data_IF_401930637658
#
_entry.id   IF_401930637658
#
_cell.length_a   1.000
_cell.length_b   1.000
_cell.length_c   1.000
_cell.angle_alpha   90.00
_cell.angle_beta   90.00
_cell.angle_gamma   90.00
#
_symmetry.space_group_name_H-M   'P 1'
#
loop_
_entity.id
_entity.type
_entity.pdbx_description
1 polymer ?
#
# COMPACT_ATOMS: atom_id res chain seq x y z
N UNK A 1 18.68 -4.57 -11.36
CA UNK A 1 18.66 -4.36 -9.96
C UNK A 1 17.85 -3.76 -9.62
N UNK A 2 18.35 -1.94 -10.09
CA UNK A 2 17.31 -0.83 -9.56
C UNK A 2 15.79 -0.79 -9.85
N UNK A 3 15.67 -1.07 -10.89
CA UNK A 3 14.15 -1.39 -11.62
C UNK A 3 13.42 -2.32 -10.87
N UNK A 4 13.79 -3.51 -10.72
CA UNK A 4 13.18 -4.73 -9.97
C UNK A 4 13.09 -4.01 -8.44
N UNK A 5 13.88 -3.09 -8.18
CA UNK A 5 13.77 -3.07 -6.10
C UNK A 5 13.13 -1.78 -6.21
N UNK A 6 12.56 -0.91 -7.78
CA UNK A 6 11.49 -0.34 -7.50
C UNK A 6 10.11 -0.73 -7.59
N UNK A 7 10.22 -1.40 -8.62
CA UNK A 7 9.05 -2.84 -8.61
C UNK A 7 8.56 -3.54 -7.24
N UNK A 8 9.55 -3.67 -6.55
CA UNK A 8 9.20 -3.85 -4.84
C UNK A 8 8.92 -3.13 -3.87
N UNK A 9 9.16 -1.81 -4.32
CA UNK A 9 8.95 -1.01 -3.58
C UNK A 9 7.39 -0.19 -3.56
N UNK A 10 6.93 -0.46 -5.37
CA UNK A 10 5.72 -0.28 -5.43
C UNK A 10 4.76 -0.84 -5.08
N UNK A 11 5.01 -2.32 -5.16
CA UNK A 11 4.23 -3.30 -4.77
C UNK A 11 3.93 -3.42 -3.14
N UNK A 12 5.35 -2.86 -2.63
CA UNK A 12 5.10 -3.03 -1.09
C UNK A 12 4.33 -2.01 -0.26
N UNK A 13 4.14 -0.69 -1.15
CA UNK A 13 3.59 0.44 -1.00
C UNK A 13 2.07 0.14 -1.31
N UNK A 14 2.11 -0.49 -2.31
CA UNK A 14 0.42 -0.91 -2.23
C UNK A 14 -0.45 -1.88 -1.73
N UNK A 15 0.83 -2.84 -0.96
CA UNK A 15 0.01 -3.73 -0.55
C UNK A 15 -0.18 -3.63 1.33
N UNK A 16 -0.24 -2.53 1.87
CA UNK A 16 -0.50 -2.19 2.94
C UNK A 16 -1.21 -1.12 2.90
N UNK A 17 -0.97 -0.43 2.03
CA UNK A 17 -1.05 1.29 1.93
C UNK A 17 -0.32 2.25 2.38
N UNK A 18 0.75 1.88 2.15
CA UNK A 18 1.61 3.24 3.05
C UNK A 18 2.04 4.44 2.06
N UNK A 19 2.04 5.07 2.83
CA UNK A 19 2.53 6.28 2.27
C UNK A 19 4.33 5.93 1.64
N UNK A 20 4.64 6.64 0.36
CA UNK A 20 5.88 5.94 -0.12
C UNK A 20 6.41 7.47 0.46
N UNK A 21 7.87 7.10 1.18
CA UNK A 21 8.65 7.32 1.35
C UNK A 21 10.03 6.76 2.66
N UNK A 22 10.40 7.44 3.20
CA UNK A 22 11.56 7.10 4.42
C UNK A 22 10.91 5.99 5.01
N UNK A 23 9.47 6.32 5.44
CA UNK A 23 9.54 5.32 6.38
C UNK A 23 8.94 3.61 5.78
N UNK A 24 8.98 3.59 5.03
CA UNK A 24 8.59 1.87 3.79
C UNK A 24 10.22 1.81 3.56
N UNK A 25 11.22 2.91 3.32
CA UNK A 25 12.58 2.93 2.44
C UNK A 25 13.67 2.67 3.63
N UNK A 26 12.98 2.87 4.93
CA UNK A 26 14.08 2.51 5.55
C UNK A 26 13.89 1.22 6.45
N UNK A 27 12.47 0.56 6.12
CA UNK A 27 12.32 -0.90 6.44
C UNK A 27 13.25 -1.79 6.62
N UNK A 28 13.76 -2.91 7.69
CA UNK A 28 14.79 -3.66 7.04
C UNK A 28 14.61 -5.21 7.20
N UNK A 29 15.46 -6.08 7.21
CA UNK A 29 14.69 -7.50 7.02
C UNK A 29 13.89 -8.09 8.08
N UNK A 30 14.11 -7.63 9.01
CA UNK A 30 13.72 -7.82 10.80
C UNK A 30 12.46 -7.10 10.89
N UNK A 31 12.08 -5.89 10.24
CA UNK A 31 10.39 -5.83 10.32
C UNK A 31 9.36 -6.02 9.56
N UNK A 32 9.51 -7.72 9.78
CA UNK A 32 8.31 -7.96 9.02
C UNK A 32 8.37 -9.40 9.85
N UNK A 33 7.00 -9.87 9.84
CA UNK A 33 6.51 -11.08 10.61
C UNK A 33 5.49 -11.72 9.78
N UNK A 34 5.41 -12.84 9.72
CA UNK A 34 3.95 -13.85 9.12
C UNK A 34 3.34 -13.71 10.50
N UNK A 35 1.94 -13.33 10.16
CA UNK A 35 0.73 -13.63 11.30
C UNK A 35 -0.29 -14.72 10.21
N UNK A 36 -0.88 -15.56 11.30
CA UNK A 36 -1.72 -16.66 10.62
C UNK A 36 -3.10 -16.23 11.39
N UNK A 37 -4.24 -16.92 10.69
CA UNK A 37 -5.32 -16.67 11.37
C UNK A 37 -5.51 -18.23 12.28
N UNK A 38 -6.18 -17.57 13.60
CA UNK A 38 -6.22 -18.87 14.26
C UNK A 38 -7.74 -20.18 14.15
N UNK A 39 -8.20 -19.21 13.36
CA UNK A 39 -9.22 -20.13 12.75
C UNK A 39 -9.40 -21.30 11.97
N UNK A 40 -8.00 -20.38 10.82
CA UNK A 40 -8.09 -20.66 9.11
C UNK A 40 -6.00 -20.84 9.31
N UNK A 41 -5.33 -21.63 9.30
CA UNK A 41 -4.10 -21.56 9.78
C UNK A 41 -3.50 -21.50 8.15
N UNK A 42 -3.85 -21.42 7.14
CA UNK A 42 -3.63 -21.49 6.09
C UNK A 42 -3.52 -20.37 5.38
N UNK A 43 -5.10 -18.99 6.10
CA UNK A 43 -4.69 -17.76 5.49
C UNK A 43 -3.17 -17.04 6.83
N UNK A 44 -2.51 -16.52 5.78
CA UNK A 44 -1.47 -16.09 6.13
C UNK A 44 -1.24 -14.75 5.73
N UNK A 45 -0.78 -13.37 6.69
CA UNK A 45 -0.88 -12.40 6.28
C UNK A 45 0.74 -11.54 6.94
N UNK A 46 1.13 -10.57 5.97
CA UNK A 46 2.42 -10.13 6.13
C UNK A 46 2.37 -8.78 6.90
N UNK A 47 2.59 -8.96 8.23
CA UNK A 47 2.68 -7.86 8.65
C UNK A 47 4.09 -6.95 9.07
N UNK A 48 4.39 -5.75 8.91
CA UNK A 48 5.74 -5.03 9.03
C UNK A 48 5.38 -4.00 10.45
N UNK A 49 6.45 -4.18 10.82
CA UNK A 49 6.66 -3.01 11.92
C UNK A 49 7.18 -1.30 11.43
N UNK A 50 6.63 -0.27 11.75
CA UNK A 50 7.58 0.60 11.35
C UNK A 50 7.21 1.51 12.11
N UNK A 51 8.35 1.84 12.77
CA UNK A 51 9.42 2.64 14.40
C UNK A 51 8.64 3.49 14.69
N UNK A 52 8.40 3.67 15.28
CA UNK A 52 7.94 5.67 15.63
C UNK A 52 8.86 6.65 15.30
N UNK A 53 8.90 7.54 15.92
CA UNK A 53 9.45 8.45 16.20
C UNK A 53 9.19 9.21 17.10
N UNK A 54 9.87 10.35 17.85
CA UNK A 54 9.37 10.95 18.74
C UNK A 54 8.11 11.64 18.95
N UNK A 55 7.50 11.91 17.79
CA UNK A 55 5.98 12.44 17.45
C UNK A 55 4.97 11.56 17.04
N UNK A 56 5.04 10.17 16.72
CA UNK A 56 4.54 9.29 15.92
C UNK A 56 4.86 7.68 16.67
N UNK A 57 3.51 7.25 17.25
CA UNK A 57 3.65 5.75 17.85
C UNK A 57 4.26 4.94 16.44
N UNK A 58 4.78 3.88 16.65
CA UNK A 58 4.82 2.78 16.05
C UNK A 58 3.53 2.03 15.22
N UNK A 59 3.73 1.50 13.75
CA UNK A 59 2.43 1.34 13.38
C UNK A 59 2.75 -0.30 12.46
N UNK A 60 1.76 -1.05 12.71
CA UNK A 60 1.88 -2.20 12.47
C UNK A 60 1.11 -2.46 11.30
N UNK A 61 1.23 -2.14 9.39
CA UNK A 61 0.45 -2.77 8.76
C UNK A 61 0.70 -3.68 8.16
N UNK A 62 -0.59 -4.01 7.83
CA UNK A 62 -0.40 -5.66 7.04
C UNK A 62 -0.92 -5.68 5.41
N UNK A 63 -0.28 -6.27 4.93
CA UNK A 63 -0.32 -6.36 3.46
C UNK A 63 -1.53 -7.39 3.41
N UNK A 64 -1.82 -6.93 1.93
CA UNK A 64 -2.69 -8.23 1.91
C UNK A 64 -2.60 -9.61 1.08
N UNK A 65 -3.19 -10.52 1.36
CA UNK A 65 -2.87 -12.04 1.35
C UNK A 65 -2.11 -11.97 -0.27
N UNK A 66 -2.54 -12.14 -1.52
CA UNK A 66 -2.09 -11.79 -2.75
C UNK A 66 -0.43 -11.58 -2.63
N UNK A 67 -0.15 -10.27 -1.96
CA UNK A 67 1.19 -9.84 -2.07
C UNK A 67 2.09 -10.83 -1.12
N UNK A 68 1.75 -11.17 0.05
CA UNK A 68 2.10 -12.00 1.06
C UNK A 68 2.29 -13.69 -0.01
N UNK A 69 1.49 -14.34 -0.07
CA UNK A 69 1.67 -15.27 -1.35
C UNK A 69 2.43 -15.27 -2.31
N UNK A 70 2.44 -14.42 -3.24
CA UNK A 70 3.15 -14.76 -4.51
C UNK A 70 4.14 -13.20 -4.72
N UNK A 71 3.79 -12.07 -4.32
CA UNK A 71 5.39 -11.40 -4.34
C UNK A 71 6.37 -11.50 -3.56
N UNK A 72 5.60 -11.29 -2.37
CA UNK A 72 6.56 -11.12 -1.21
C UNK A 72 7.96 -12.56 -1.19
N UNK A 73 7.43 -13.86 -1.18
CA UNK A 73 8.46 -14.85 -1.26
C UNK A 73 9.44 -14.33 -2.41
N UNK A 74 9.13 -14.21 -3.73
CA UNK A 74 10.19 -13.31 -4.85
C UNK A 74 11.32 -12.52 -4.18
N UNK A 75 10.59 -11.00 -3.46
CA UNK A 75 11.85 -10.47 -2.34
C UNK A 75 12.70 -11.06 -1.73
N UNK A 76 12.29 -12.76 -1.14
CA UNK A 76 12.66 -12.47 -0.07
C UNK A 76 13.86 -13.68 -0.50
N UNK A 77 13.77 -14.89 -1.83
CA UNK A 77 14.19 -15.41 -2.41
C UNK A 77 15.60 -15.00 -3.05
N UNK A 78 15.52 -13.49 -3.65
CA UNK A 78 16.81 -12.70 -4.36
C UNK A 78 17.56 -11.99 -2.54
N UNK A 79 16.49 -12.16 -1.58
CA UNK A 79 17.46 -12.08 -0.27
C UNK A 79 18.31 -12.73 0.57
N UNK A 80 17.87 -14.08 0.08
CA UNK A 80 18.56 -15.01 0.67
C UNK A 80 20.18 -15.71 -0.23
N UNK A 81 19.49 -14.97 -1.49
CA UNK A 81 20.33 -15.67 -2.85
C UNK A 81 21.32 -14.53 -2.71
N UNK A 82 21.32 -13.58 -2.09
CA UNK A 82 22.36 -12.59 -2.00
C UNK A 82 23.09 -12.29 -0.47
N UNK A 83 22.71 -13.40 0.14
CA UNK A 83 23.03 -13.70 1.62
C UNK A 83 23.05 -12.26 2.75
N UNK A 84 21.59 -11.47 2.44
CA UNK A 84 21.26 -10.36 3.29
C UNK A 84 20.99 -10.66 4.86
N UNK A 85 21.47 -10.06 5.40
CA UNK A 85 21.26 -10.03 6.96
C UNK A 85 19.79 -9.15 7.23
N UNK A 86 19.41 -9.53 8.40
CA UNK A 86 18.08 -9.32 9.31
C UNK A 86 18.28 -7.54 9.09
N UNK A 87 19.28 -7.10 9.87
CA UNK A 87 19.67 -5.91 9.48
C UNK A 87 20.34 -4.93 8.48
N UNK A 88 20.12 -6.01 6.92
CA UNK A 88 19.70 -5.22 5.70
C UNK A 88 18.40 -4.26 5.63
N UNK A 89 18.56 -3.43 4.67
CA UNK A 89 17.27 -2.92 4.70
C UNK A 89 16.47 -3.77 3.48
N UNK A 90 15.09 -4.13 3.71
CA UNK A 90 14.47 -4.76 3.08
C UNK A 90 14.29 -4.13 1.27
N UNK A 91 14.22 -3.23 0.83
CA UNK A 91 14.51 -2.61 -0.06
C UNK A 91 15.34 -1.34 -1.03
N UNK A 92 15.95 -1.90 -1.83
CA UNK A 92 17.47 -1.52 -2.16
C UNK A 92 18.02 -1.99 -1.28
N UNK A 93 18.60 -3.05 -0.63
CA UNK A 93 20.06 -3.54 0.32
C UNK A 93 20.91 -2.61 -0.13
N UNK A 94 21.74 -2.59 -0.95
CA UNK A 94 22.84 -2.09 -1.38
C UNK A 94 22.94 -0.46 -1.68
N UNK A 95 21.96 0.18 -1.51
CA UNK A 95 21.68 1.46 -1.47
C UNK A 95 21.63 2.06 -0.32
N UNK A 96 22.62 3.06 0.35
CA UNK A 96 22.44 3.37 1.64
C UNK A 96 21.79 5.02 1.38
N UNK A 97 22.02 5.84 0.36
CA UNK A 97 21.56 6.97 0.17
C UNK A 97 19.64 7.04 -0.13
N UNK A 98 19.25 6.85 1.20
CA UNK A 98 17.39 6.29 1.14
C UNK A 98 16.59 8.22 0.37
N UNK A 99 17.33 9.37 1.34
CA UNK A 99 16.93 10.25 0.57
C UNK A 99 16.84 10.26 -0.90
N UNK A 100 18.26 10.04 -1.39
CA UNK A 100 18.18 10.91 -2.92
C UNK A 100 17.09 8.81 -3.68
N UNK A 101 16.85 7.91 -3.00
CA UNK A 101 16.71 6.70 -3.35
C UNK A 101 14.95 6.77 -3.49
N UNK A 102 13.97 7.54 -2.83
CA UNK A 102 13.14 7.97 -2.78
C UNK A 102 12.63 9.01 -3.65
N UNK A 103 13.56 9.72 -3.94
CA UNK A 103 13.68 10.94 -5.34
C UNK A 103 13.20 10.12 -6.59
N UNK A 104 14.69 9.35 -7.02
CA UNK A 104 14.94 8.35 -7.90
C UNK A 104 13.52 7.45 -8.26
N UNK A 105 13.06 6.68 -6.82
CA UNK A 105 11.84 5.85 -7.51
C UNK A 105 10.65 6.93 -8.04
N UNK A 106 10.28 8.41 -7.31
CA UNK A 106 9.48 8.46 -7.42
C UNK A 106 9.30 9.17 -8.72
N UNK A 107 10.49 9.76 -9.44
CA UNK A 107 10.91 10.46 -10.68
C UNK A 107 10.65 9.06 -11.47
N UNK A 108 11.14 7.81 -11.91
CA UNK A 108 11.34 6.70 -12.30
C UNK A 108 9.52 6.41 -12.12
N UNK A 109 8.18 6.22 -11.68
CA UNK A 109 7.06 6.24 -11.35
C UNK A 109 6.36 6.86 -11.99
N UNK A 110 6.68 8.72 -12.08
CA UNK A 110 6.19 9.39 -13.08
C UNK A 110 6.48 9.02 -14.70
N UNK A 111 7.28 9.01 -15.04
CA UNK A 111 8.26 8.90 -16.42
C UNK A 111 7.07 7.41 -16.80
N UNK A 112 7.33 5.97 -16.09
CA UNK A 112 6.87 5.20 -16.84
C UNK A 112 5.24 5.33 -17.04
N UNK A 113 4.55 5.91 -15.71
CA UNK A 113 3.14 6.08 -15.42
C UNK A 113 3.03 7.14 -16.60
N UNK A 114 3.46 8.01 -17.45
CA UNK A 114 3.92 9.18 -18.73
C UNK A 114 3.85 8.27 -19.78
N UNK A 115 4.83 7.36 -20.09
CA UNK A 115 4.81 6.47 -21.24
C UNK A 115 3.76 5.92 -21.30
N UNK A 116 2.93 5.33 -20.40
CA UNK A 116 2.02 4.18 -20.25
C UNK A 116 1.04 5.12 -20.24
N UNK A 117 0.75 5.93 -20.76
CA UNK A 117 -0.59 7.59 -20.39
C UNK A 117 -1.63 7.87 -19.31
N UNK A 118 -1.03 6.73 -18.12
CA UNK A 118 -1.50 7.00 -16.92
C UNK A 118 -1.29 8.12 -15.87
N UNK A 119 0.06 8.95 -16.17
CA UNK A 119 -0.08 9.90 -15.57
C UNK A 119 -1.14 11.01 -15.48
N UNK A 120 -1.93 10.99 -16.45
CA UNK A 120 -2.78 12.11 -16.17
C UNK A 120 -3.90 11.76 -16.39
N UNK A 121 -5.08 12.44 -15.47
CA UNK A 121 -6.45 12.05 -15.27
C UNK A 121 -7.47 12.94 -14.89
N UNK A 122 -8.56 13.25 -15.16
CA UNK A 122 -9.46 14.03 -14.79
C UNK A 122 -8.89 14.63 -13.52
N UNK A 123 -8.89 16.04 -13.22
CA UNK A 123 -8.71 17.25 -12.50
C UNK A 123 -7.38 16.70 -11.66
N UNK A 124 -6.31 16.23 -12.35
CA UNK A 124 -5.21 16.07 -11.82
C UNK A 124 -3.61 14.94 -12.65
N UNK A 125 -2.36 14.90 -11.82
CA UNK A 125 -1.59 13.83 -11.70
C UNK A 125 -2.05 12.82 -11.02
N UNK A 126 -1.18 11.71 -11.25
CA UNK A 126 -1.12 10.53 -10.23
C UNK A 126 0.95 10.51 -9.93
N UNK A 127 1.38 11.29 -8.60
CA UNK A 127 2.28 10.73 -8.56
C UNK A 127 2.27 9.51 -7.94
N UNK A 128 3.65 9.25 -7.15
CA UNK A 128 3.81 7.93 -6.74
C UNK A 128 2.81 7.61 -5.20
N UNK A 129 2.31 8.76 -4.59
CA UNK A 129 1.70 8.84 -3.59
C UNK A 129 0.42 8.25 -3.99
N UNK A 130 -0.30 8.08 -5.41
CA UNK A 130 -1.43 7.37 -6.23
C UNK A 130 -1.41 5.88 -5.85
N UNK A 131 -0.71 5.25 -5.43
CA UNK A 131 -0.74 3.50 -5.47
C UNK A 131 -0.95 3.80 -3.90
N UNK A 132 -1.37 4.87 -2.92
CA UNK A 132 -1.71 4.46 -1.65
C UNK A 132 -3.28 4.83 -1.74
N UNK A 133 -4.06 5.96 -2.84
CA UNK A 133 -4.93 6.42 -3.08
C UNK A 133 -6.00 5.02 -3.38
N UNK A 134 -5.29 3.76 -4.29
CA UNK A 134 -5.36 3.12 -5.17
C UNK A 134 -5.95 1.59 -3.92
N UNK A 135 -5.09 1.23 -3.12
CA UNK A 135 -5.31 0.90 -1.91
C UNK A 135 -6.06 0.83 -1.17
N UNK A 136 -7.19 2.06 -0.97
CA UNK A 136 -7.90 2.78 -0.18
C UNK A 136 -9.21 2.76 -0.72
N UNK A 137 -8.85 2.60 -2.43
CA UNK A 137 -9.77 2.04 -3.22
C UNK A 137 -10.78 0.95 -3.18
N UNK A 138 -9.56 -0.08 -3.32
CA UNK A 138 -9.76 -1.23 -3.68
C UNK A 138 -10.43 -1.54 -2.45
N UNK A 139 -9.91 -1.52 -0.98
CA UNK A 139 -10.53 -1.58 -0.16
C UNK A 139 -12.21 -1.24 0.25
N UNK A 140 -12.50 -0.06 -0.04
CA UNK A 140 -13.54 0.52 0.18
C UNK A 140 -14.83 -0.19 -1.23
N UNK A 141 -14.43 -0.70 -2.43
CA UNK A 141 -14.74 -1.25 -3.91
C UNK A 141 -15.44 -2.99 -2.92
N UNK A 142 -14.48 -3.16 -2.13
CA UNK A 142 -14.43 -4.35 -1.40
C UNK A 142 -15.47 -4.20 -0.26
N UNK A 143 -15.99 -3.29 -0.16
CA UNK A 143 -16.74 -2.86 0.94
C UNK A 143 -16.53 -2.75 2.37
N UNK A 144 -15.31 -2.80 2.66
CA UNK A 144 -14.32 -2.08 3.74
C UNK A 144 -15.48 -0.81 4.31
N UNK A 145 -15.10 -1.04 5.50
CA UNK A 145 -15.87 0.70 6.15
C UNK A 145 -14.44 1.41 6.02
N UNK A 146 -15.11 2.68 6.13
CA UNK A 146 -13.79 4.01 6.34
C UNK A 146 -13.23 3.26 7.76
N UNK A 147 -13.91 3.27 8.87
CA UNK A 147 -12.71 3.05 10.02
C UNK A 147 -11.73 1.93 9.78
N UNK A 148 -11.91 0.61 9.18
CA UNK A 148 -11.68 0.15 9.13
C UNK A 148 -10.05 0.42 7.76
N UNK A 149 -10.74 1.00 6.54
CA UNK A 149 -9.59 1.25 5.70
C UNK A 149 -8.55 2.38 6.71
N UNK A 150 -9.02 3.50 7.69
CA UNK A 150 -8.46 4.66 8.51
C UNK A 150 -7.54 3.90 8.95
N UNK A 151 -7.95 2.98 10.07
CA UNK A 151 -7.06 2.13 11.03
C UNK A 151 -6.31 1.44 10.03
N UNK A 152 -6.44 0.48 8.62
CA UNK A 152 -5.42 -0.21 8.10
C UNK A 152 -4.00 0.85 7.63
N UNK A 153 -4.86 2.19 7.09
CA UNK A 153 -3.84 2.73 6.53
C UNK A 153 -2.90 4.03 7.55
N UNK A 154 -3.29 4.04 9.01
CA UNK A 154 -2.99 4.99 9.83
C UNK A 154 -3.64 6.50 9.72
N UNK A 155 -4.62 6.25 9.42
CA UNK A 155 -4.78 7.78 9.21
C UNK A 155 -6.04 7.88 9.58
N UNK A 156 -6.80 9.22 9.63
CA UNK A 156 -8.31 9.52 10.29
C UNK A 156 -9.33 9.29 9.24
N UNK A 157 -10.94 9.21 9.78
CA UNK A 157 -11.80 8.22 9.28
C UNK A 157 -11.77 9.65 7.82
N UNK A 158 -12.02 11.07 8.08
CA UNK A 158 -12.18 12.11 7.97
C UNK A 158 -11.19 12.04 6.60
N UNK A 159 -9.67 11.88 6.61
CA UNK A 159 -8.96 11.87 5.89
C UNK A 159 -9.34 10.65 4.38
N UNK A 160 -9.85 9.82 4.76
CA UNK A 160 -9.70 8.38 3.94
C UNK A 160 -11.51 9.34 3.26
N UNK A 161 -12.55 9.68 3.86
CA UNK A 161 -13.67 10.46 3.12
C UNK A 161 -13.08 11.72 2.11
N UNK A 162 -11.91 12.33 2.57
CA UNK A 162 -12.07 13.49 1.90
C UNK A 162 -11.00 12.92 0.75
N UNK A 163 -10.16 12.27 0.86
CA UNK A 163 -8.86 12.11 -0.21
C UNK A 163 -9.63 10.81 -1.48
N UNK A 164 -10.17 9.96 -0.46
CA UNK A 164 -10.92 8.75 -1.50
C UNK A 164 -12.36 8.66 -1.92
N UNK A 165 -12.85 9.38 -1.07
CA UNK A 165 -14.57 9.78 -1.44
C UNK A 165 -15.04 10.81 -2.56
N UNK A 166 -13.64 11.34 -3.01
CA UNK A 166 -13.76 12.36 -4.19
C UNK A 166 -14.13 11.26 -5.22
N UNK A 167 -14.84 10.16 -5.00
CA UNK A 167 -15.37 8.96 -6.01
C UNK A 167 -16.26 10.05 -6.64
N UNK A 168 -16.37 9.68 -7.84
CA UNK A 168 -17.55 10.10 -8.96
C UNK A 168 -18.53 10.44 -8.58
N UNK A 169 -19.30 10.69 -9.37
CA UNK A 169 -20.76 11.16 -9.28
C UNK A 169 -21.44 9.82 -9.72
N UNK A 170 -20.65 8.47 -10.49
CA UNK A 170 -21.20 7.24 -10.66
C UNK A 170 -20.82 6.32 -9.11
N UNK A 171 -19.63 6.56 -8.53
CA UNK A 171 -20.00 5.51 -7.00
C UNK A 171 -20.95 6.43 -6.50
N UNK A 172 -21.51 7.27 -6.24
CA UNK A 172 -22.65 7.97 -5.22
C UNK A 172 -23.42 7.24 -5.83
N UNK A 173 -23.97 6.83 -7.44
CA UNK A 173 -25.27 5.87 -7.73
C UNK A 173 -25.09 4.35 -7.15
N UNK A 174 -23.84 4.00 -7.29
CA UNK A 174 -23.24 2.82 -6.68
C UNK A 174 -23.76 2.30 -5.41
N UNK A 175 -23.19 3.51 -4.43
CA UNK A 175 -23.78 3.56 -3.06
C UNK A 175 -25.04 3.71 -2.68
N UNK A 176 -25.46 4.54 -3.59
CA UNK A 176 -26.94 4.57 -3.87
C UNK A 176 -28.34 3.01 -4.02
N UNK A 177 -27.55 2.44 -5.10
CA UNK A 177 -28.24 1.00 -5.19
C UNK A 177 -28.11 0.17 -4.44
N UNK A 178 -26.74 0.28 -3.83
CA UNK A 178 -26.46 -0.65 -2.72
C UNK A 178 -27.17 -0.34 -1.42
N UNK A 179 -27.44 0.84 -0.79
CA UNK A 179 -27.99 1.35 0.57
C UNK A 179 -29.58 1.09 -0.11
N UNK A 180 -30.31 1.79 -1.32
CA UNK A 180 -31.25 1.16 -1.43
C UNK A 180 -32.34 0.81 -2.40
N UNK A 181 -31.30 0.26 -3.48
CA UNK A 181 -31.31 -0.87 -4.26
C UNK A 181 -32.57 -2.09 -4.08
N UNK A 182 -32.86 -1.92 -2.72
CA UNK A 182 -33.62 -3.60 -2.21
C UNK A 182 -34.76 -2.64 -1.68
N UNK A 183 -34.93 -1.81 -1.13
CA UNK A 183 -36.51 -1.21 -0.45
C UNK A 183 -37.33 -1.22 -1.82
N UNK A 184 -38.09 -2.23 -0.96
CA UNK A 184 -39.45 -2.52 -1.73
C UNK A 184 -40.33 -1.05 -1.47
N UNK A 185 -40.24 -0.38 -2.90
CA UNK A 185 -41.52 0.67 -2.55
C UNK A 185 -42.68 0.29 -1.95
N UNK A 186 -43.06 0.33 -0.10
CA UNK A 186 -44.55 0.08 0.11
C UNK A 186 -45.15 1.06 -0.72
N UNK A 187 -46.32 0.50 -1.68
CA UNK A 187 -47.47 1.68 -2.24
C UNK A 187 -48.63 1.51 -1.29
#
# INVERSE_FOLDING_TARGET
IFFLDCKDYFNVCRSAGFRPGLEVLNLKRKDYKFLTDSKDPNYKVLEYTIWGTKTKPIHKPVANSFFTEKIFPEIINRHISAELKDDDYLLFPFLKNRKRLKNKAGKLFVDISKKLQLFYRDGGTRPLYSVRHTYATELYKKGAKIDDIATLMNTSPRMVMSVYLGLTSQNNVNLHKRVYGNMKIIK
#
